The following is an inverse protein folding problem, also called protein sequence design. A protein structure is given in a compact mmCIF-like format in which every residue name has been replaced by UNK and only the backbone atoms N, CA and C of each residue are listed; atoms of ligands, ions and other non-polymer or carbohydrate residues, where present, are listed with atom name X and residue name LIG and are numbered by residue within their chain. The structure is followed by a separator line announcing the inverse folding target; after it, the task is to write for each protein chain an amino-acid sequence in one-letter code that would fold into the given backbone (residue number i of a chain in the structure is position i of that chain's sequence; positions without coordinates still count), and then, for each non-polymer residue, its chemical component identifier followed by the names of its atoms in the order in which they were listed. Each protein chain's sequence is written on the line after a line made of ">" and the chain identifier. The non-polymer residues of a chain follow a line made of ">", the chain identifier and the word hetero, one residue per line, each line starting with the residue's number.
data_IF_764012011718
#
_entry.id   IF_764012011718
#
_cell.length_a   1.000
_cell.length_b   1.000
_cell.length_c   1.000
_cell.angle_alpha   90.00
_cell.angle_beta   90.00
_cell.angle_gamma   90.00
#
_symmetry.space_group_name_H-M   'P 1'
#
loop_
_entity.id
_entity.type
_entity.pdbx_description
1 polymer ?
#
# COMPACT_ATOMS: atom_id res chain seq x y z
N UNK A 1 -22.44 -65.37 16.07
CA UNK A 1 -22.38 -64.87 14.02
C UNK A 1 -22.89 -63.05 14.09
N UNK A 2 -22.08 -62.35 14.65
CA UNK A 2 -21.70 -61.29 14.77
C UNK A 2 -21.18 -60.54 13.84
N UNK A 3 -22.16 -59.66 12.89
CA UNK A 3 -21.55 -58.68 11.68
C UNK A 3 -20.89 -57.21 12.56
N UNK A 4 -19.74 -57.06 12.29
CA UNK A 4 -19.42 -55.83 12.87
C UNK A 4 -19.20 -55.09 11.80
N UNK A 5 -20.43 -53.76 11.89
CA UNK A 5 -20.66 -53.12 11.12
C UNK A 5 -19.13 -51.88 11.28
N UNK A 6 -18.04 -51.91 10.50
CA UNK A 6 -17.60 -50.95 10.18
C UNK A 6 -18.06 -49.58 9.04
N UNK A 7 -18.72 -48.99 10.63
CA UNK A 7 -18.18 -47.60 10.04
C UNK A 7 -17.29 -46.56 9.43
N UNK A 8 -16.75 -46.77 8.11
CA UNK A 8 -15.72 -46.05 7.29
C UNK A 8 -16.39 -44.79 7.76
N UNK A 9 -15.46 -43.70 8.38
CA UNK A 9 -15.80 -42.43 8.84
C UNK A 9 -15.42 -41.93 7.24
N UNK A 10 -15.68 -41.67 6.59
CA UNK A 10 -15.53 -40.65 5.20
C UNK A 10 -15.14 -39.34 6.05
N UNK A 11 -13.82 -39.02 6.12
CA UNK A 11 -13.35 -37.83 6.11
C UNK A 11 -13.12 -37.45 5.15
N UNK A 12 -14.49 -36.52 4.55
CA UNK A 12 -14.55 -35.36 4.09
C UNK A 12 -12.30 -34.61 3.81
N UNK A 13 -12.22 -35.12 2.78
CA UNK A 13 -10.91 -34.23 2.15
C UNK A 13 -11.39 -33.01 1.86
N UNK A 14 -11.38 -31.75 2.71
CA UNK A 14 -11.69 -30.77 1.75
C UNK A 14 -10.18 -30.11 1.82
N UNK A 15 -10.11 -30.17 0.35
CA UNK A 15 -9.00 -29.40 -0.54
C UNK A 15 -8.31 -28.19 0.38
N UNK A 16 -7.04 -28.16 0.54
CA UNK A 16 -6.21 -27.31 1.41
C UNK A 16 -6.73 -25.94 0.59
N UNK A 17 -6.82 -25.26 1.26
CA UNK A 17 -7.52 -23.89 0.43
C UNK A 17 -6.33 -23.03 0.06
N UNK A 18 -6.11 -22.38 -0.97
CA UNK A 18 -5.40 -22.37 -1.74
C UNK A 18 -5.16 -20.90 -1.00
N UNK A 19 -3.18 -21.23 -0.95
CA UNK A 19 -2.69 -19.94 -0.01
C UNK A 19 -3.11 -18.40 -0.57
N UNK A 20 -3.71 -18.05 0.77
CA UNK A 20 -4.71 -16.83 0.44
C UNK A 20 -4.03 -15.50 -0.08
N UNK A 21 -4.58 -15.34 -1.75
CA UNK A 21 -3.49 -14.46 -2.53
C UNK A 21 -3.45 -13.19 -2.47
N UNK A 22 -2.06 -12.89 -1.74
CA UNK A 22 -2.01 -11.71 -0.88
C UNK A 22 -1.60 -10.33 -2.24
N UNK A 23 -2.15 -9.44 -2.22
CA UNK A 23 -1.93 -8.92 -3.33
C UNK A 23 -0.56 -7.93 -2.68
N UNK A 24 0.06 -7.40 -3.67
CA UNK A 24 1.30 -6.73 -3.77
C UNK A 24 1.50 -5.57 -4.00
N UNK A 25 1.66 -4.21 -3.77
CA UNK A 25 2.07 -2.92 -4.55
C UNK A 25 3.15 -3.40 -5.53
N UNK A 26 2.61 -3.21 -6.92
CA UNK A 26 3.73 -3.45 -8.06
C UNK A 26 5.01 -2.42 -8.38
N UNK A 27 4.40 -1.26 -7.77
CA UNK A 27 4.89 -0.17 -8.29
C UNK A 27 6.32 0.30 -7.31
N UNK A 28 5.99 -0.60 -6.12
CA UNK A 28 6.93 -0.08 -5.18
C UNK A 28 8.11 -0.27 -5.57
N UNK A 29 9.02 -1.00 -6.54
CA UNK A 29 9.64 -1.24 -6.56
C UNK A 29 10.53 0.11 -7.65
N UNK A 30 9.51 0.58 -8.38
CA UNK A 30 9.68 1.87 -8.92
C UNK A 30 10.14 3.09 -8.27
N UNK A 31 9.43 3.36 -7.65
CA UNK A 31 9.10 4.40 -6.22
C UNK A 31 10.64 4.20 -5.76
N UNK A 32 11.21 3.05 -5.01
CA UNK A 32 12.06 2.57 -4.50
C UNK A 32 13.39 3.00 -5.35
N UNK A 33 13.22 2.54 -6.67
CA UNK A 33 14.87 3.19 -7.62
C UNK A 33 14.41 4.38 -7.61
N UNK A 34 13.37 5.55 -7.85
CA UNK A 34 13.40 7.06 -7.73
C UNK A 34 13.94 7.49 -6.65
N UNK A 35 13.65 7.28 -5.36
CA UNK A 35 14.32 7.31 -4.47
C UNK A 35 15.78 7.29 -4.06
N UNK A 36 16.25 6.11 -4.51
CA UNK A 36 17.53 5.94 -4.62
C UNK A 36 18.09 7.13 -5.66
N UNK A 37 17.56 6.95 -7.07
CA UNK A 37 18.49 8.18 -7.83
C UNK A 37 18.31 9.17 -7.39
N UNK A 38 17.45 9.80 -6.40
CA UNK A 38 17.07 11.36 -5.93
C UNK A 38 18.26 11.60 -5.16
N UNK A 39 18.49 10.98 -3.77
CA UNK A 39 19.30 10.72 -3.09
C UNK A 39 20.50 10.80 -3.85
N UNK A 40 20.95 10.08 -4.30
CA UNK A 40 22.40 9.88 -4.61
C UNK A 40 22.57 10.85 -6.01
N UNK A 41 21.68 11.57 -6.75
CA UNK A 41 21.84 12.84 -7.65
C UNK A 41 22.32 14.22 -6.70
N UNK A 42 21.22 14.23 -5.61
CA UNK A 42 21.75 15.44 -4.42
C UNK A 42 23.05 15.24 -3.96
N UNK A 43 23.49 13.32 -3.77
CA UNK A 43 25.12 13.68 -3.22
C UNK A 43 26.00 13.84 -4.26
N UNK A 44 25.70 13.22 -5.61
CA UNK A 44 26.96 13.75 -6.62
C UNK A 44 26.65 15.20 -6.43
N UNK A 45 25.57 16.04 -6.63
CA UNK A 45 25.80 17.27 -7.20
C UNK A 45 26.50 18.13 -5.64
N UNK A 46 26.39 17.94 -4.47
CA UNK A 46 26.87 18.19 -3.33
C UNK A 46 28.47 17.60 -3.44
N UNK A 47 28.64 17.11 -3.58
CA UNK A 47 30.24 16.55 -3.59
C UNK A 47 30.59 17.19 -5.08
N UNK A 48 30.44 17.25 -6.19
CA UNK A 48 31.09 18.38 -7.13
C UNK A 48 31.00 19.79 -6.79
N UNK A 49 29.95 20.51 -6.45
CA UNK A 49 30.09 21.88 -5.78
C UNK A 49 31.34 21.74 -4.74
N UNK A 50 31.35 20.88 -3.61
CA UNK A 50 32.71 21.08 -3.13
C UNK A 50 33.86 20.79 -3.48
N UNK A 51 34.03 20.12 -4.70
CA UNK A 51 35.21 19.47 -5.51
C UNK A 51 35.34 20.88 -6.34
N UNK A 52 34.99 21.14 -6.60
CA UNK A 52 35.10 22.61 -7.43
C UNK A 52 35.21 23.63 -6.65
N UNK A 53 34.57 23.79 -5.71
CA UNK A 53 35.18 24.75 -4.97
C UNK A 53 36.57 24.64 -4.15
N UNK A 54 37.48 23.59 -4.39
CA UNK A 54 38.59 23.10 -3.20
C UNK A 54 38.50 23.23 -2.28
N UNK A 55 37.41 22.70 -1.33
CA UNK A 55 37.15 23.28 -0.55
C UNK A 55 36.68 21.67 0.21
N UNK A 56 36.63 20.53 -0.45
CA UNK A 56 36.71 19.16 -0.16
C UNK A 56 37.57 18.70 0.68
N UNK A 57 36.96 17.98 1.75
CA UNK A 57 37.18 17.61 3.22
C UNK A 57 36.88 16.40 3.85
N UNK A 58 37.48 14.87 4.21
CA UNK A 58 36.45 14.13 4.45
C UNK A 58 35.57 14.62 5.25
N UNK A 59 35.46 14.63 6.59
CA UNK A 59 33.92 15.34 7.38
C UNK A 59 32.82 15.81 6.62
N UNK A 60 33.76 16.74 5.69
CA UNK A 60 32.10 17.19 4.58
C UNK A 60 31.43 15.91 3.61
N UNK A 61 32.63 15.41 2.78
CA UNK A 61 32.24 13.92 2.69
C UNK A 61 31.08 13.18 3.06
N UNK A 62 31.65 12.78 4.64
CA UNK A 62 30.59 12.23 5.74
C UNK A 62 29.41 12.96 6.26
N UNK A 63 29.52 14.50 5.89
CA UNK A 63 27.91 15.38 6.23
C UNK A 63 26.99 15.15 5.05
N UNK A 64 27.90 15.38 3.34
CA UNK A 64 26.53 15.04 2.37
C UNK A 64 26.44 13.52 1.99
N UNK A 65 26.83 12.55 2.42
CA UNK A 65 26.82 11.24 2.62
C UNK A 65 25.51 10.61 3.70
N UNK A 66 25.54 11.58 4.99
CA UNK A 66 24.48 11.76 6.11
C UNK A 66 23.28 11.97 5.54
N UNK A 67 23.41 13.38 4.53
CA UNK A 67 22.50 13.91 4.44
C UNK A 67 21.44 13.19 2.98
N UNK A 68 22.53 12.38 2.03
CA UNK A 68 22.31 11.62 1.47
C UNK A 68 20.94 10.30 1.55
N UNK A 69 21.53 9.82 2.42
CA UNK A 69 20.98 8.67 3.39
C UNK A 69 19.78 9.07 4.07
N UNK A 70 19.88 10.20 4.81
CA UNK A 70 18.54 11.10 5.42
C UNK A 70 17.57 11.37 4.47
N UNK A 71 17.65 11.89 3.20
CA UNK A 71 17.16 12.00 2.19
C UNK A 71 16.29 10.69 1.48
N UNK A 72 17.25 9.63 1.57
CA UNK A 72 16.60 8.49 1.19
C UNK A 72 15.81 8.05 2.31
N UNK A 73 16.00 7.88 2.98
CA UNK A 73 14.85 7.49 4.67
C UNK A 73 13.44 8.19 4.17
N UNK A 74 13.65 9.19 4.47
CA UNK A 74 12.51 10.55 4.36
C UNK A 74 11.46 9.99 2.79
N UNK A 75 11.87 9.78 1.90
CA UNK A 75 11.85 9.52 0.71
C UNK A 75 11.09 7.80 0.41
N UNK A 76 11.63 7.10 1.72
CA UNK A 76 11.42 5.67 1.47
C UNK A 76 9.96 5.35 1.66
N UNK A 77 9.90 4.71 0.37
CA UNK A 77 8.51 4.72 0.08
C UNK A 77 7.77 3.16 0.80
N UNK A 78 6.23 3.08 1.68
CA UNK A 78 6.08 1.92 2.40
C UNK A 78 4.69 0.72 1.62
N UNK A 79 5.28 -0.12 2.22
CA UNK A 79 5.01 -1.02 0.78
C UNK A 79 3.34 -1.41 1.30
N UNK A 80 2.73 -1.13 0.56
CA UNK A 80 1.13 -1.77 1.00
C UNK A 80 0.77 -3.56 1.09
N UNK A 81 0.22 -4.08 1.80
CA UNK A 81 -0.12 -5.39 0.80
C UNK A 81 -1.56 -5.54 1.50
N UNK A 82 -2.42 -6.03 0.34
CA UNK A 82 -3.38 -6.57 0.98
C UNK A 82 -3.94 -7.99 0.61
N UNK A 83 -4.40 -8.47 1.73
CA UNK A 83 -5.21 -10.20 2.24
C UNK A 83 -6.38 -9.96 2.50
N UNK A 84 -6.86 -11.42 2.33
CA UNK A 84 -8.52 -11.11 2.66
C UNK A 84 -8.86 -10.97 3.85
N UNK A 85 -9.51 -10.13 3.92
CA UNK A 85 -10.30 -9.33 5.36
C UNK A 85 -8.86 -8.52 6.17
N UNK A 86 -8.14 -8.38 5.33
CA UNK A 86 -6.97 -7.28 6.10
C UNK A 86 -6.00 -6.59 4.80
N UNK A 87 -5.37 -5.14 5.21
CA UNK A 87 -4.67 -4.51 4.92
C UNK A 87 -3.36 -4.22 5.77
N UNK A 88 -2.36 -4.83 5.45
CA UNK A 88 -1.02 -3.94 5.61
C UNK A 88 -0.16 -2.73 5.18
N UNK A 89 0.20 -2.32 5.79
CA UNK A 89 1.01 -1.12 5.56
C UNK A 89 2.75 -1.23 6.14
N UNK A 90 3.90 -1.70 5.23
CA UNK A 90 5.21 -1.89 6.18
C UNK A 90 5.98 -0.52 5.33
N UNK A 91 6.39 0.31 6.70
CA UNK A 91 7.20 1.52 6.30
C UNK A 91 8.56 0.92 6.89
N UNK A 92 9.38 1.65 6.74
CA UNK A 92 11.05 1.50 7.45
C UNK A 92 10.85 0.76 8.93
N UNK A 93 10.21 1.62 9.59
CA UNK A 93 9.89 1.63 10.72
C UNK A 93 9.03 1.01 11.59
N UNK A 94 7.67 1.09 11.22
CA UNK A 94 6.82 0.62 11.87
C UNK A 94 5.90 -0.51 10.24
N UNK A 95 5.45 -1.31 10.98
CA UNK A 95 4.24 -2.41 10.19
C UNK A 95 2.99 -2.38 10.96
N UNK A 96 2.33 -1.35 10.06
CA UNK A 96 0.60 -1.33 10.95
C UNK A 96 -0.19 -2.47 9.57
N UNK A 97 -1.02 -3.24 10.86
CA UNK A 97 -1.95 -3.98 10.11
C UNK A 97 -3.78 -3.50 10.53
N UNK A 98 -4.74 -3.01 9.38
CA UNK A 98 -5.64 -3.28 9.80
C UNK A 98 -6.88 -4.32 9.15
N UNK A 99 -7.63 -4.73 9.95
CA UNK A 99 -8.82 -5.58 9.48
C UNK A 99 -9.60 -4.97 8.75
N UNK A 100 -10.00 -5.36 7.17
CA UNK A 100 -10.51 -4.84 6.11
C UNK A 100 -12.13 -5.10 6.17
N UNK A 101 -12.18 -6.45 6.67
CA UNK A 101 -13.62 -7.25 6.99
C UNK A 101 -14.63 -6.61 8.31
N UNK A 102 -13.83 -5.77 9.50
CA UNK A 102 -14.72 -5.05 10.25
C UNK A 102 -13.68 -3.17 10.61
N UNK A 103 -13.51 -3.02 9.13
CA UNK A 103 -13.86 -1.24 8.94
C UNK A 103 -14.83 -0.51 9.74
N UNK A 104 -14.61 0.50 10.10
CA UNK A 104 -15.71 1.36 11.62
C UNK A 104 -15.19 2.65 10.75
N UNK A 105 -13.95 2.92 10.28
CA UNK A 105 -14.00 4.52 9.60
C UNK A 105 -12.82 4.00 8.18
N UNK A 106 -13.72 5.44 7.43
CA UNK A 106 -12.65 5.39 6.17
C UNK A 106 -12.72 7.33 6.34
N UNK A 107 -11.66 7.68 6.11
CA UNK A 107 -11.73 9.11 5.68
C UNK A 107 -10.31 9.07 4.68
N UNK A 108 -10.91 10.58 4.29
CA UNK A 108 -9.68 11.12 3.55
C UNK A 108 -9.37 12.48 3.93
N UNK A 109 -7.98 12.68 4.08
CA UNK A 109 -7.72 13.59 4.34
C UNK A 109 -6.90 14.51 3.59
N UNK A 110 -7.22 15.39 2.63
CA UNK A 110 -7.15 16.42 2.05
C UNK A 110 -6.04 17.30 2.34
N UNK A 111 -5.19 17.12 2.05
CA UNK A 111 -3.48 18.38 2.18
C UNK A 111 -2.41 18.40 0.75
N UNK A 112 -1.35 18.82 1.46
CA UNK A 112 -0.38 18.56 0.33
C UNK A 112 0.22 17.03 -0.36
N UNK A 113 -0.39 15.98 0.65
CA UNK A 113 0.17 14.82 0.10
C UNK A 113 -1.34 14.41 0.40
N UNK A 114 -2.69 13.56 -0.13
CA UNK A 114 -4.29 13.07 0.16
C UNK A 114 -3.58 11.63 1.02
N UNK A 115 -4.03 11.50 1.81
CA UNK A 115 -4.00 9.92 2.56
C UNK A 115 -5.21 9.62 2.90
N UNK A 116 -5.44 8.18 2.69
CA UNK A 116 -7.00 7.65 2.96
C UNK A 116 -6.07 6.64 4.45
N UNK A 117 -7.36 7.16 5.27
CA UNK A 117 -6.97 7.01 6.49
C UNK A 117 -8.73 5.34 6.61
N UNK A 118 -7.45 4.30 6.83
CA UNK A 118 -8.54 3.41 7.41
C UNK A 118 -8.38 3.15 9.23
N UNK A 119 -9.69 2.70 9.88
CA UNK A 119 -9.65 2.14 11.24
C UNK A 119 -10.36 1.33 11.33
N UNK A 120 -10.09 -0.30 11.60
CA UNK A 120 -11.11 -1.24 12.27
C UNK A 120 -11.61 -0.96 13.50
N UNK A 121 -12.51 -2.07 13.90
CA UNK A 121 -13.26 -2.26 15.73
C UNK A 121 -12.09 -2.48 16.81
N UNK A 122 -10.98 -3.06 16.18
CA UNK A 122 -9.66 -3.06 17.44
C UNK A 122 -9.02 -1.54 17.47
N UNK A 123 -9.19 -0.78 16.87
CA UNK A 123 -8.54 0.76 17.09
C UNK A 123 -7.71 0.67 16.14
N UNK A 124 -7.12 0.00 15.77
CA UNK A 124 -5.96 0.11 14.81
C UNK A 124 -6.24 1.01 13.38
N UNK A 125 -5.22 1.56 12.96
CA UNK A 125 -5.13 2.76 12.15
C UNK A 125 -3.86 2.45 11.45
N UNK A 126 -4.26 2.33 10.08
CA UNK A 126 -3.62 2.14 8.64
C UNK A 126 -3.45 3.67 8.12
N UNK A 127 -2.51 4.49 7.57
CA UNK A 127 -2.94 5.35 6.55
C UNK A 127 -1.90 4.99 5.26
N UNK A 128 -2.64 5.40 4.21
CA UNK A 128 -2.16 4.81 2.49
C UNK A 128 -2.29 6.02 1.69
N UNK A 129 -1.50 6.37 0.75
CA UNK A 129 -1.50 6.95 -0.37
C UNK A 129 -2.66 6.61 -1.09
N UNK A 130 -4.14 6.80 -1.22
CA UNK A 130 -4.56 6.67 -2.18
C UNK A 130 -4.15 5.77 -3.66
N UNK A 131 -3.16 7.23 -4.38
CA UNK A 131 -2.35 6.62 -5.49
C UNK A 131 -2.26 5.06 -5.64
N UNK A 132 -1.56 4.89 -4.14
CA UNK A 132 -1.53 3.31 -4.29
C UNK A 132 -2.52 2.58 -5.10
N UNK A 133 -3.73 2.57 -4.52
CA UNK A 133 -5.18 1.85 -4.82
C UNK A 133 -5.54 2.41 -6.28
N UNK A 134 -5.02 3.16 -6.72
CA UNK A 134 -5.35 3.85 -8.05
C UNK A 134 -4.32 3.22 -9.06
N UNK A 135 -3.00 3.01 -8.78
CA UNK A 135 -1.82 2.44 -9.39
C UNK A 135 -2.33 0.86 -9.34
N UNK A 136 -2.54 0.30 -8.52
CA UNK A 136 -2.95 -1.21 -8.37
C UNK A 136 -4.55 -1.81 -8.47
N UNK A 137 -5.67 -1.55 -9.76
CA UNK A 137 -6.91 -2.16 -9.07
C UNK A 137 -7.35 -2.93 -8.45
N UNK A 138 -6.41 -4.27 -8.53
CA UNK A 138 -6.16 -5.54 -7.85
C UNK A 138 -6.64 -4.71 -6.39
N UNK A 139 -6.01 -3.99 -5.47
CA UNK A 139 -6.12 -4.00 -4.53
C UNK A 139 -7.09 -3.14 -3.62
N UNK A 140 -7.54 -1.98 -4.96
CA UNK A 140 -8.66 -1.82 -4.62
C UNK A 140 -9.61 -2.56 -4.50
N UNK A 141 -10.23 -3.37 -5.51
CA UNK A 141 -11.34 -4.39 -5.54
C UNK A 141 -11.22 -4.83 -4.33
N UNK A 142 -10.20 -5.41 -3.51
CA UNK A 142 -10.20 -6.12 -2.50
C UNK A 142 -10.43 -5.56 -1.48
N UNK A 143 -9.92 -4.34 -1.50
CA UNK A 143 -10.77 -3.24 -0.23
C UNK A 143 -12.07 -2.68 -0.45
N UNK A 144 -12.48 -2.54 -1.37
CA UNK A 144 -14.38 -2.07 -1.68
C UNK A 144 -14.72 -3.36 -1.44
N UNK A 145 -14.45 -4.56 -1.87
CA UNK A 145 -15.09 -6.05 -1.40
C UNK A 145 -15.65 -6.03 0.39
N UNK A 146 -14.47 -5.65 0.68
CA UNK A 146 -14.33 -5.74 2.42
C UNK A 146 -15.01 -4.74 3.35
N UNK A 147 -14.83 -3.47 2.35
CA UNK A 147 -15.58 -2.13 2.44
C UNK A 147 -16.87 -2.40 2.38
N UNK A 148 -17.26 -2.97 1.58
CA UNK A 148 -18.94 -3.30 1.79
C UNK A 148 -19.13 -4.44 2.71
N UNK A 149 -18.72 -5.12 2.93
CA UNK A 149 -18.75 -6.21 3.97
C UNK A 149 -19.01 -5.96 4.84
N UNK A 150 -17.99 -4.74 5.45
CA UNK A 150 -18.04 -3.85 7.14
C UNK A 150 -19.49 -2.78 6.65
N UNK A 151 -19.85 -2.57 5.54
CA UNK A 151 -21.41 -1.59 5.32
C UNK A 151 -22.06 -2.44 5.71
N UNK A 152 -22.61 -3.66 5.16
CA UNK A 152 -23.48 -4.22 5.03
C UNK A 152 -23.63 -5.04 6.83
N UNK A 153 -22.53 -5.09 7.03
CA UNK A 153 -22.92 -5.85 8.98
C UNK A 153 -22.87 -4.54 9.57
N UNK A 154 -23.09 -3.66 9.23
CA UNK A 154 -22.94 -2.02 10.09
C UNK A 154 -22.13 -1.73 10.95
N UNK A 155 -21.07 -2.09 10.75
CA UNK A 155 -19.69 -2.22 11.53
C UNK A 155 -18.82 -0.75 10.64
N UNK A 156 -19.40 -0.49 9.12
CA UNK A 156 -18.55 0.64 8.90
C UNK A 156 -19.29 1.76 9.21
N UNK A 157 -19.49 3.02 10.21
CA UNK A 157 -19.87 3.97 10.72
C UNK A 157 -20.07 5.36 9.51
N UNK A 158 -18.70 5.52 9.18
CA UNK A 158 -18.36 7.23 8.07
C UNK A 158 -17.90 6.50 7.85
N UNK A 159 -17.40 6.49 5.95
CA UNK A 159 -16.80 6.82 5.24
C UNK A 159 -17.02 6.05 3.78
N UNK A 160 -18.55 5.71 3.45
CA UNK A 160 -18.86 5.48 2.35
C UNK A 160 -18.68 6.74 1.02
N UNK A 161 -18.58 7.95 1.58
CA UNK A 161 -18.53 9.07 0.25
C UNK A 161 -16.74 8.96 0.54
N UNK A 162 -15.78 8.69 1.10
CA UNK A 162 -14.37 8.77 1.14
C UNK A 162 -13.91 7.69 0.33
N UNK A 163 -15.05 6.67 0.29
CA UNK A 163 -14.78 5.08 -0.46
C UNK A 163 -15.19 5.93 -2.04
N UNK A 164 -16.65 6.05 -2.00
CA UNK A 164 -16.93 6.63 -3.50
C UNK A 164 -16.22 7.91 -4.46
N UNK A 165 -15.30 8.76 -3.73
CA UNK A 165 -14.45 9.37 -4.09
C UNK A 165 -13.23 8.50 -4.36
N UNK A 166 -12.56 8.40 -3.63
CA UNK A 166 -11.47 6.59 -4.25
C UNK A 166 -12.03 6.30 -5.83
N UNK A 167 -13.02 5.78 -5.62
CA UNK A 167 -13.78 4.88 -6.57
C UNK A 167 -13.35 5.77 -8.23
N UNK A 168 -14.93 7.29 -7.86
CA UNK A 168 -14.68 7.62 -9.19
C UNK A 168 -13.05 8.52 -9.40
N UNK A 169 -12.00 8.55 -8.31
CA UNK A 169 -10.94 8.94 -9.29
C UNK A 169 -10.43 7.61 -10.13
N UNK A 170 -10.39 6.65 -9.73
CA UNK A 170 -10.01 5.23 -10.05
C UNK A 170 -10.35 4.84 -11.22
N UNK A 171 -11.54 5.21 -11.63
CA UNK A 171 -12.18 4.65 -12.74
C UNK A 171 -12.17 6.04 -13.61
N UNK A 172 -11.67 7.26 -13.57
CA UNK A 172 -11.12 8.63 -13.89
C UNK A 172 -10.21 8.01 -14.75
N UNK A 173 -9.24 7.61 -14.06
CA UNK A 173 -7.64 7.32 -14.28
C UNK A 173 -7.73 6.42 -15.26
N UNK A 174 -8.51 5.16 -15.13
CA UNK A 174 -8.66 4.17 -15.90
C UNK A 174 -8.95 4.40 -17.20
N UNK A 175 -10.47 5.70 -17.34
CA UNK A 175 -10.56 5.87 -18.56
C UNK A 175 -9.67 6.69 -18.96
N UNK A 176 -8.88 7.69 -18.56
CA UNK A 176 -7.77 8.65 -19.04
C UNK A 176 -6.30 7.44 -19.73
N UNK A 177 -6.48 6.44 -19.00
CA UNK A 177 -4.86 5.35 -19.38
C UNK A 177 -5.69 4.43 -20.92
N UNK A 178 -7.03 4.11 -20.81
CA UNK A 178 -8.01 3.76 -21.64
C UNK A 178 -7.59 4.54 -22.98
N UNK A 179 -8.03 5.91 -22.87
CA UNK A 179 -8.32 6.83 -24.34
C UNK A 179 -7.18 7.30 -24.53
N UNK A 180 -6.09 7.24 -23.75
CA UNK A 180 -4.27 7.46 -24.16
C UNK A 180 -3.69 6.52 -25.15
N UNK A 181 -4.20 4.95 -24.54
CA UNK A 181 -3.96 3.85 -25.36
C UNK A 181 -4.24 3.84 -26.76
N UNK A 182 -5.42 3.89 -26.71
CA UNK A 182 -6.29 3.91 -27.82
C UNK A 182 -6.10 5.19 -29.10
N UNK A 183 -5.43 5.76 -28.61
CA UNK A 183 -4.84 7.51 -29.46
C UNK A 183 -5.95 7.66 -29.97
N UNK A 184 -6.99 8.01 -29.36
CA UNK A 184 -8.02 8.85 -29.46
C UNK A 184 -7.46 10.20 -28.54
N UNK A 185 -6.76 11.61 -29.56
CA UNK A 185 -6.42 12.54 -28.60
C UNK A 185 -7.45 13.44 -29.45
#
# INVERSE_FOLDING_TARGET
>A
MERHHDARHDAVHTPPEPPAEVAYDRRWAGDLHSSIRCAAVLVVLLLLIDWGAGTFSPPRGALWAGLGVLLFLVLYPPRVSVGKGWLASRGLLRKRRVRTDLLVSVRCLDGVSQRLVLRDASGARVEINPQVLVNNPELWHRLEEDAQKSAASGTLMCGATALRRVSERIDRETALTVFKVSGLD
#
